data_IF_883879050538
#
_entry.id   IF_883879050538
#
_cell.length_a   1.000
_cell.length_b   1.000
_cell.length_c   1.000
_cell.angle_alpha   90.00
_cell.angle_beta   90.00
_cell.angle_gamma   90.00
#
_symmetry.space_group_name_H-M   'P 1'
#
loop_
_entity.id
_entity.type
_entity.pdbx_description
1 polymer ?
#
# COMPACT_ATOMS: atom_id res chain seq x y z
N UNK A 1 -16.72 -2.12 23.71
CA UNK A 1 -17.58 -2.00 22.42
C UNK A 1 -19.25 -1.01 22.64
N UNK A 2 -19.85 -1.44 24.09
CA UNK A 2 -20.94 -1.00 24.08
C UNK A 2 -21.11 0.65 23.89
N UNK A 3 -20.06 1.34 24.93
CA UNK A 3 -19.77 2.33 24.15
C UNK A 3 -19.58 3.34 23.16
N UNK A 4 -18.50 2.38 22.09
CA UNK A 4 -18.66 2.74 20.78
C UNK A 4 -20.09 2.65 20.27
N UNK A 5 -20.83 1.53 20.34
CA UNK A 5 -22.09 1.55 19.51
C UNK A 5 -22.74 3.12 19.68
N UNK A 6 -22.87 3.15 21.37
CA UNK A 6 -23.46 4.58 21.66
C UNK A 6 -22.97 5.68 21.28
N UNK A 7 -21.73 5.95 20.92
CA UNK A 7 -20.79 7.15 20.72
C UNK A 7 -21.11 7.32 19.14
N UNK A 8 -21.67 6.30 18.54
CA UNK A 8 -21.39 6.54 16.57
C UNK A 8 -22.96 7.38 16.36
N UNK A 9 -22.95 8.12 15.24
CA UNK A 9 -23.83 8.67 14.97
C UNK A 9 -24.38 8.56 13.74
N UNK A 10 -25.54 8.29 13.18
CA UNK A 10 -25.89 7.91 11.86
C UNK A 10 -25.38 8.77 11.04
N UNK A 11 -24.56 9.40 10.13
CA UNK A 11 -24.14 10.06 9.34
C UNK A 11 -23.62 9.17 7.44
N UNK A 12 -23.74 10.25 6.48
CA UNK A 12 -23.21 9.77 5.08
C UNK A 12 -21.81 10.44 4.97
N UNK A 13 -20.66 9.81 4.46
CA UNK A 13 -19.67 10.18 4.00
C UNK A 13 -19.59 10.07 2.70
N UNK A 14 -19.59 11.15 1.76
CA UNK A 14 -19.48 10.52 0.40
C UNK A 14 -17.56 10.41 0.24
N UNK A 15 -17.45 9.06 -0.38
CA UNK A 15 -15.97 9.18 -0.99
C UNK A 15 -16.01 10.03 -2.02
N UNK A 16 -14.57 10.52 -2.17
CA UNK A 16 -13.93 10.99 -3.42
C UNK A 16 -13.72 10.13 -4.39
N UNK A 17 -12.85 10.86 -5.42
CA UNK A 17 -12.03 10.28 -6.90
C UNK A 17 -10.85 9.84 -5.86
N UNK A 18 -10.21 10.02 -5.52
CA UNK A 18 -8.61 9.45 -5.10
C UNK A 18 -9.37 8.07 -4.23
N UNK A 19 -10.20 7.74 -3.31
CA UNK A 19 -11.12 6.68 -2.83
C UNK A 19 -11.34 5.39 -3.94
N UNK A 20 -11.55 6.00 -4.63
CA UNK A 20 -12.23 5.48 -5.84
C UNK A 20 -11.30 4.84 -6.47
N UNK A 21 -9.94 5.35 -6.35
CA UNK A 21 -9.01 4.51 -7.49
C UNK A 21 -8.00 3.58 -6.60
N UNK A 22 -7.79 3.05 -5.05
CA UNK A 22 -7.23 2.46 -4.28
C UNK A 22 -8.62 1.08 -4.79
N UNK A 23 -9.22 1.05 -5.37
CA UNK A 23 -9.75 -0.22 -5.73
C UNK A 23 -9.49 -1.37 -5.13
N UNK A 24 -10.39 -2.06 -4.32
CA UNK A 24 -11.33 -3.59 -3.99
C UNK A 24 -9.64 -4.39 -3.53
N UNK A 25 -8.76 -3.59 -3.38
CA UNK A 25 -7.91 -4.44 -2.17
C UNK A 25 -8.35 -4.06 -0.40
N UNK A 26 -7.02 -4.56 0.09
CA UNK A 26 -6.98 -4.65 1.44
C UNK A 26 -5.19 -4.01 1.62
N UNK A 27 -4.88 -3.25 2.55
CA UNK A 27 -3.89 -3.11 2.61
C UNK A 27 -3.22 -3.74 4.48
N UNK A 28 -3.09 -4.68 4.48
CA UNK A 28 -3.11 -6.13 5.27
C UNK A 28 -1.60 -5.93 5.59
N UNK A 29 -1.12 -5.74 7.23
CA UNK A 29 0.00 -5.83 7.74
C UNK A 29 -0.26 -7.01 8.86
N UNK A 30 0.76 -7.46 8.66
CA UNK A 30 0.96 -8.32 10.70
C UNK A 30 2.18 -7.76 11.33
N UNK A 31 2.19 -7.17 12.03
CA UNK A 31 2.69 -6.67 13.57
C UNK A 31 3.06 -7.78 14.56
N UNK A 32 4.65 -8.21 14.58
CA UNK A 32 5.18 -8.93 15.32
C UNK A 32 5.17 -8.23 17.32
N UNK A 33 4.88 -8.34 17.78
CA UNK A 33 5.23 -7.88 19.07
C UNK A 33 6.14 -9.10 20.26
N UNK A 34 7.37 -8.50 20.46
CA UNK A 34 7.68 -10.00 21.71
C UNK A 34 8.05 -9.09 23.20
N UNK A 35 7.70 -10.90 23.58
CA UNK A 35 7.45 -10.39 25.29
C UNK A 35 8.54 -10.69 25.59
N UNK A 36 9.42 -9.74 25.35
CA UNK A 36 10.99 -10.26 26.35
C UNK A 36 11.35 -10.01 27.67
N UNK A 37 10.44 -9.80 28.61
CA UNK A 37 10.56 -9.76 30.24
C UNK A 37 9.40 -10.85 30.60
N UNK A 38 8.69 -11.74 29.67
CA UNK A 38 7.55 -12.80 29.85
C UNK A 38 6.34 -12.22 30.46
N UNK A 39 6.07 -10.32 30.63
CA UNK A 39 5.13 -10.64 31.66
C UNK A 39 3.63 -10.94 31.30
N UNK A 40 3.23 -11.50 32.40
CA UNK A 40 1.55 -12.24 32.38
C UNK A 40 0.37 -10.99 31.75
N UNK A 41 0.74 -10.03 31.97
CA UNK A 41 -0.24 -8.49 31.61
C UNK A 41 0.59 -8.93 30.36
N UNK A 42 1.35 -8.78 29.38
CA UNK A 42 1.87 -8.64 28.01
C UNK A 42 0.95 -7.92 27.09
N UNK A 43 0.68 -6.90 26.97
CA UNK A 43 -0.81 -6.42 25.62
C UNK A 43 -2.30 -7.28 26.38
N UNK A 44 -2.64 -7.02 27.21
CA UNK A 44 -3.45 -8.01 27.57
C UNK A 44 -4.50 -7.83 26.96
N UNK A 45 -5.52 -8.96 26.74
CA UNK A 45 -7.05 -9.32 25.21
C UNK A 45 -7.68 -7.45 25.82
N UNK A 46 -7.91 -7.89 27.23
CA UNK A 46 -8.99 -6.65 27.62
C UNK A 46 -8.50 -5.43 27.35
N UNK A 47 -7.35 -4.65 27.35
CA UNK A 47 -6.59 -3.51 27.04
C UNK A 47 -6.62 -3.59 25.51
N UNK A 48 -6.39 -4.38 24.52
CA UNK A 48 -5.66 -4.52 23.54
C UNK A 48 -7.58 -4.17 22.77
N UNK A 49 -8.44 -4.80 23.14
CA UNK A 49 -9.96 -4.21 22.15
C UNK A 49 -10.67 -3.34 22.86
N UNK A 50 -10.36 -3.21 24.42
CA UNK A 50 -11.12 -2.14 24.85
C UNK A 50 -9.92 -0.10 24.24
N UNK A 51 -8.91 -0.54 24.13
CA UNK A 51 -8.30 0.66 23.40
C UNK A 51 -8.65 0.81 21.77
N UNK A 52 -8.67 -0.18 21.31
CA UNK A 52 -9.45 -0.30 19.93
C UNK A 52 -10.60 -0.34 19.55
N UNK A 53 -11.47 -0.29 20.19
CA UNK A 53 -13.05 0.07 20.57
C UNK A 53 -13.17 1.65 20.92
N UNK A 54 -12.52 2.13 21.55
CA UNK A 54 -12.04 3.39 21.95
C UNK A 54 -11.48 4.37 20.12
N UNK A 55 -10.78 3.60 19.83
CA UNK A 55 -9.84 4.18 18.72
C UNK A 55 -10.94 4.11 17.89
N UNK A 56 -12.01 3.49 17.95
CA UNK A 56 -12.59 3.52 16.83
C UNK A 56 -14.02 4.85 16.63
N UNK A 57 -13.84 5.48 17.85
CA UNK A 57 -14.85 6.36 17.97
C UNK A 57 -14.45 7.67 17.76
N UNK A 58 -13.34 7.63 17.22
CA UNK A 58 -12.78 8.69 16.73
C UNK A 58 -12.47 8.58 14.59
N UNK A 59 -12.95 7.17 14.65
CA UNK A 59 -13.11 6.77 13.27
C UNK A 59 -14.47 5.90 12.83
N UNK A 60 -15.53 6.90 13.00
CA UNK A 60 -16.99 6.44 12.43
C UNK A 60 -17.21 5.52 11.48
N UNK A 61 -16.57 5.92 10.76
CA UNK A 61 -16.44 5.29 9.26
C UNK A 61 -16.40 4.24 8.76
N UNK A 62 -15.52 3.83 10.10
CA UNK A 62 -15.12 1.95 10.10
C UNK A 62 -16.43 1.02 10.47
N UNK A 63 -17.53 2.38 10.81
CA UNK A 63 -18.61 1.17 11.28
C UNK A 63 -20.11 1.34 10.20
N UNK A 64 -19.45 2.20 9.14
CA UNK A 64 -20.26 1.89 7.95
C UNK A 64 -20.64 0.85 6.75
N UNK A 65 -21.45 1.29 5.95
CA UNK A 65 -21.54 0.45 4.68
C UNK A 65 -20.97 1.08 3.76
N UNK A 66 -20.92 0.41 2.43
CA UNK A 66 -20.53 0.81 1.21
C UNK A 66 -21.95 0.83 0.39
N UNK A 67 -22.03 2.12 0.16
CA UNK A 67 -23.25 2.35 -1.32
C UNK A 67 -22.83 2.88 -2.33
N UNK A 68 -22.86 2.06 -3.08
CA UNK A 68 -22.60 2.69 -4.48
C UNK A 68 -24.35 3.50 -4.93
N UNK A 69 -23.73 4.75 -5.71
CA UNK A 69 -24.92 5.61 -6.13
C UNK A 69 -24.69 5.46 -7.69
N UNK A 70 -23.92 4.18 -8.17
CA UNK A 70 -23.47 3.88 -9.58
C UNK A 70 -22.29 5.53 -10.18
N UNK A 71 -22.05 4.87 -11.40
CA UNK A 71 -20.95 5.71 -11.80
C UNK A 71 -19.87 6.19 -11.43
N UNK A 72 -19.31 5.22 -10.27
CA UNK A 72 -18.31 5.41 -9.68
C UNK A 72 -18.39 6.39 -7.95
N UNK A 73 -19.58 6.76 -8.31
CA UNK A 73 -19.94 7.51 -6.90
C UNK A 73 -20.89 6.82 -5.71
N UNK A 74 -19.15 6.55 -4.71
CA UNK A 74 -19.95 5.53 -3.70
C UNK A 74 -19.44 6.56 -2.48
N UNK A 75 -20.13 6.37 -0.99
CA UNK A 75 -20.45 6.45 0.15
C UNK A 75 -20.08 5.70 0.65
N UNK A 76 -19.78 5.95 2.57
CA UNK A 76 -20.21 5.25 3.56
C UNK A 76 -20.79 5.70 4.48
N UNK A 77 -22.29 4.38 4.31
CA UNK A 77 -23.44 5.00 5.37
C UNK A 77 -23.04 4.36 6.38
N UNK A 78 -23.38 5.55 7.07
CA UNK A 78 -22.89 4.97 9.16
C UNK A 78 -24.76 5.20 9.59
N UNK A 79 -25.51 4.14 9.69
CA UNK A 79 -26.47 3.97 10.51
C UNK A 79 -26.44 3.69 11.97
N UNK A 80 -26.54 4.18 13.12
CA UNK A 80 -26.53 3.48 14.56
C UNK A 80 -26.86 2.92 14.71
N UNK A 81 -28.98 2.25 14.18
CA UNK A 81 -29.18 1.16 14.74
C UNK A 81 -29.11 -0.26 13.99
N UNK A 82 -28.00 0.04 13.40
CA UNK A 82 -27.70 -1.04 12.39
C UNK A 82 -26.16 -0.87 11.89
N UNK A 83 -25.42 -0.81 12.85
CA UNK A 83 -23.97 -0.38 12.86
C UNK A 83 -23.08 -1.76 11.91
N UNK A 84 -22.58 -1.87 11.09
CA UNK A 84 -21.60 -2.67 10.17
C UNK A 84 -20.21 -2.81 11.34
N UNK A 85 -20.15 -3.43 12.61
CA UNK A 85 -19.45 -3.23 13.53
C UNK A 85 -17.78 -3.55 12.47
N UNK A 86 -16.80 -2.69 13.44
CA UNK A 86 -15.17 -3.01 13.36
C UNK A 86 -15.12 -5.03 13.50
N UNK A 87 -14.52 -5.42 12.52
CA UNK A 87 -13.99 -6.93 12.96
C UNK A 87 -12.99 -6.84 13.94
N UNK A 88 -12.78 -7.40 15.07
CA UNK A 88 -12.10 -7.22 16.33
C UNK A 88 -12.11 -8.67 16.50
N UNK A 89 -10.99 -9.94 16.32
CA UNK A 89 -10.97 -10.97 16.66
C UNK A 89 -9.40 -11.39 17.12
N UNK A 90 -9.39 -12.68 18.24
CA UNK A 90 -8.60 -13.05 19.15
C UNK A 90 -8.23 -14.84 18.52
N UNK A 91 -6.85 -15.22 18.55
CA UNK A 91 -6.79 -16.47 19.17
C UNK A 91 -5.50 -16.59 19.31
N UNK A 92 -5.44 -17.90 19.96
CA UNK A 92 -4.30 -18.49 20.29
C UNK A 92 -2.91 -19.29 19.38
N UNK A 93 -1.85 -19.26 19.36
CA UNK A 93 -0.68 -19.97 18.36
C UNK A 93 -0.04 -21.30 19.08
N UNK A 94 0.17 -22.23 18.50
CA UNK A 94 1.37 -22.76 18.67
C UNK A 94 2.73 -22.49 18.68
N UNK A 95 2.76 -21.28 17.65
CA UNK A 95 4.07 -20.64 17.55
C UNK A 95 5.00 -19.67 18.36
N UNK A 96 6.07 -20.41 18.67
CA UNK A 96 6.92 -19.40 19.49
C UNK A 96 7.69 -18.23 18.94
N UNK A 97 7.82 -17.20 19.22
CA UNK A 97 8.88 -15.52 18.89
C UNK A 97 9.96 -16.20 18.31
N UNK A 98 10.63 -17.08 19.27
CA UNK A 98 12.10 -17.52 18.66
C UNK A 98 12.27 -18.32 17.51
N UNK A 99 10.87 -18.95 17.01
CA UNK A 99 10.75 -19.56 15.67
C UNK A 99 10.36 -18.93 14.75
N UNK A 100 9.82 -17.99 14.78
CA UNK A 100 9.71 -16.19 14.05
C UNK A 100 11.02 -15.59 13.88
N UNK A 101 11.49 -15.55 14.61
CA UNK A 101 13.28 -14.96 14.64
C UNK A 101 13.79 -15.67 14.00
N UNK A 102 14.30 -17.31 14.18
CA UNK A 102 14.96 -17.98 13.58
C UNK A 102 14.54 -18.37 12.17
N UNK A 103 13.54 -18.33 11.68
CA UNK A 103 13.11 -18.09 10.60
C UNK A 103 13.09 -16.65 9.76
N UNK A 104 13.96 -15.68 9.97
CA UNK A 104 13.41 -14.58 9.45
C UNK A 104 12.24 -13.90 9.43
N UNK A 105 11.31 -14.21 10.40
CA UNK A 105 9.73 -13.44 10.28
C UNK A 105 9.28 -13.98 8.77
N UNK A 106 9.32 -15.16 7.86
CA UNK A 106 9.43 -15.66 7.02
C UNK A 106 8.10 -15.62 7.20
N UNK A 107 6.66 -15.86 6.09
CA UNK A 107 5.20 -16.33 6.08
C UNK A 107 5.25 -17.67 6.28
N UNK A 108 6.12 -18.34 6.05
CA UNK A 108 6.22 -20.03 6.47
C UNK A 108 6.28 -20.52 7.54
N UNK A 109 6.94 -19.74 8.64
CA UNK A 109 7.05 -19.85 9.91
C UNK A 109 5.68 -18.91 10.56
N UNK A 110 5.04 -18.47 9.77
CA UNK A 110 3.84 -17.67 10.84
C UNK A 110 2.36 -18.39 11.31
N UNK A 111 1.70 -17.91 12.52
CA UNK A 111 0.81 -18.95 12.91
C UNK A 111 -0.50 -19.23 11.21
N UNK A 112 -0.86 -20.29 11.46
CA UNK A 112 -1.66 -20.39 10.33
C UNK A 112 -3.22 -19.72 10.22
N UNK A 113 -3.60 -18.99 11.24
CA UNK A 113 -4.50 -17.95 11.35
C UNK A 113 -4.57 -16.37 11.71
N UNK A 114 -3.30 -16.23 11.04
CA UNK A 114 -2.72 -14.69 11.65
C UNK A 114 -4.01 -13.54 10.58
N UNK A 115 -3.20 -14.30 9.65
CA UNK A 115 -4.36 -13.36 8.22
C UNK A 115 -6.04 -13.76 8.26
N UNK A 116 -6.75 -12.84 9.01
CA UNK A 116 -8.51 -13.44 8.63
C UNK A 116 -9.10 -12.89 7.39
N UNK A 117 -8.16 -12.02 7.02
CA UNK A 117 -8.82 -11.17 5.53
C UNK A 117 -7.52 -11.26 4.92
N UNK A 118 -8.14 -12.12 3.11
CA UNK A 118 -7.31 -11.85 2.49
C UNK A 118 -6.90 -10.51 1.78
N UNK A 119 -5.95 -10.21 0.51
CA UNK A 119 -5.26 -8.82 0.41
C UNK A 119 -6.73 -8.37 -0.99
N UNK A 120 -7.61 -9.00 -1.02
CA UNK A 120 -8.86 -8.71 -1.69
C UNK A 120 -9.72 -8.71 -0.66
N UNK A 121 -10.76 -6.92 -1.10
CA UNK A 121 -11.81 -6.84 -0.26
C UNK A 121 -13.18 -7.60 -0.37
N UNK A 122 -13.41 -8.61 0.31
CA UNK A 122 -14.82 -9.65 0.49
C UNK A 122 -15.77 -9.40 0.82
N UNK A 123 -16.94 -9.36 0.68
CA UNK A 123 -18.21 -9.12 1.55
C UNK A 123 -18.18 -11.07 2.53
N UNK A 124 -18.40 -10.27 3.89
CA UNK A 124 -18.47 -11.54 4.55
C UNK A 124 -19.82 -12.33 4.21
N UNK A 125 -20.04 -12.70 5.52
CA UNK A 125 -21.23 -14.03 5.09
C UNK A 125 -22.59 -13.18 5.37
N UNK A 126 -22.75 -12.25 6.19
CA UNK A 126 -24.27 -11.05 6.34
C UNK A 126 -23.96 -10.18 5.25
N UNK A 127 -22.71 -10.20 4.12
CA UNK A 127 -22.86 -9.89 2.58
C UNK A 127 -22.42 -8.37 2.77
N UNK A 128 -22.21 -8.10 4.16
CA UNK A 128 -21.08 -6.43 4.42
C UNK A 128 -19.68 -6.90 4.25
N UNK A 129 -18.92 -5.65 4.00
CA UNK A 129 -17.36 -5.56 3.48
C UNK A 129 -17.39 -4.88 4.64
N UNK A 130 -16.27 -5.55 5.78
CA UNK A 130 -16.03 -5.07 7.28
C UNK A 130 -14.83 -3.79 6.37
N UNK A 131 -14.88 -2.67 7.16
CA UNK A 131 -14.22 -2.09 6.54
C UNK A 131 -12.63 -1.49 7.72
N UNK A 132 -12.94 -2.47 8.60
CA UNK A 132 -11.47 -2.70 9.16
C UNK A 132 -11.35 -4.09 10.11
N UNK A 133 -10.23 -5.04 9.76
CA UNK A 133 -10.14 -6.16 10.54
C UNK A 133 -8.90 -6.38 11.17
N UNK A 134 -8.92 -6.80 12.61
CA UNK A 134 -8.43 -6.91 13.52
C UNK A 134 -7.99 -7.83 13.77
N UNK A 135 -6.97 -8.79 14.09
CA UNK A 135 -6.81 -10.58 14.24
C UNK A 135 -5.25 -10.03 15.38
N UNK A 136 -5.82 -10.71 16.42
CA UNK A 136 -4.43 -10.46 17.59
C UNK A 136 -4.25 -12.49 18.15
N UNK A 137 -3.41 -12.57 17.49
CA UNK A 137 -2.47 -13.55 17.68
C UNK A 137 -1.72 -13.69 18.74
N UNK A 138 -1.97 -14.49 19.95
CA UNK A 138 -1.65 -14.73 20.70
C UNK A 138 -0.29 -16.13 20.54
N UNK A 139 1.48 -15.66 20.78
CA UNK A 139 2.41 -17.04 20.48
C UNK A 139 2.20 -17.82 21.51
N UNK A 140 2.97 -18.88 21.50
CA UNK A 140 2.97 -19.94 22.89
C UNK A 140 3.61 -19.40 23.79
N UNK A 141 3.54 -19.90 24.89
CA UNK A 141 3.69 -19.35 26.24
C UNK A 141 3.99 -18.03 26.49
N UNK A 142 2.97 -17.02 25.68
CA UNK A 142 3.08 -15.87 25.85
C UNK A 142 4.24 -14.85 25.66
N UNK A 143 5.12 -15.82 24.35
CA UNK A 143 6.54 -15.27 24.00
C UNK A 143 5.99 -14.32 23.22
N UNK A 144 5.02 -13.65 22.73
CA UNK A 144 4.90 -12.78 22.13
C UNK A 144 3.17 -12.41 21.37
N UNK A 145 2.53 -11.35 20.77
CA UNK A 145 1.60 -11.28 20.00
C UNK A 145 2.08 -10.42 18.85
N UNK A 146 1.36 -11.34 17.78
CA UNK A 146 1.16 -10.95 16.32
C UNK A 146 -0.12 -10.38 16.49
N UNK A 147 -0.17 -8.90 16.20
CA UNK A 147 -1.79 -8.39 15.31
C UNK A 147 -1.85 -8.24 13.63
N UNK A 148 -2.90 -8.64 13.00
CA UNK A 148 -3.28 -8.65 12.12
C UNK A 148 -4.45 -7.56 11.65
N UNK A 149 -3.59 -6.17 10.89
CA UNK A 149 -4.37 -5.22 10.96
C UNK A 149 -4.93 -4.68 9.86
N UNK A 150 -5.83 -4.62 8.79
CA UNK A 150 -6.18 -4.20 7.71
C UNK A 150 -7.71 -3.77 7.47
N UNK A 151 -7.21 -2.73 6.17
CA UNK A 151 -8.36 -1.64 6.02
C UNK A 151 -8.40 -1.77 4.52
N UNK A 152 -9.61 -1.86 3.90
CA UNK A 152 -9.95 -1.46 2.45
C UNK A 152 -9.57 -1.02 2.26
N UNK A 153 -8.69 -0.51 0.85
CA UNK A 153 -7.99 0.39 0.10
C UNK A 153 -8.62 1.33 -0.33
N UNK A 154 -9.66 1.38 -0.48
CA UNK A 154 -10.96 2.45 -0.71
C UNK A 154 -11.03 3.28 0.47
N UNK A 155 -10.59 3.15 1.32
CA UNK A 155 -11.20 3.70 2.88
C UNK A 155 -10.43 4.88 2.94
N UNK A 156 -8.45 3.86 3.16
CA UNK A 156 -7.32 4.72 3.38
C UNK A 156 -6.36 4.37 2.65
N UNK A 157 -5.45 5.23 2.06
CA UNK A 157 -4.14 4.81 2.45
C UNK A 157 -3.30 4.36 3.04
N UNK A 158 -2.06 3.95 2.62
CA UNK A 158 -0.78 3.44 3.83
C UNK A 158 -0.50 4.43 4.66
N UNK A 159 -0.55 5.98 4.58
CA UNK A 159 -0.34 6.99 5.74
C UNK A 159 -1.53 6.74 6.41
N UNK A 160 -2.81 6.82 6.11
CA UNK A 160 -3.75 7.36 7.18
C UNK A 160 -3.80 5.50 7.49
N UNK A 161 -3.61 4.52 7.07
CA UNK A 161 -3.42 3.36 7.76
C UNK A 161 -2.58 3.30 9.00
N UNK A 162 -1.70 3.71 8.79
CA UNK A 162 -0.76 3.87 9.90
C UNK A 162 -0.90 4.74 11.04
N UNK A 163 -1.20 5.52 10.40
CA UNK A 163 -1.88 6.91 11.22
C UNK A 163 -3.06 6.41 12.35
N UNK A 164 -4.23 5.59 12.02
CA UNK A 164 -5.41 4.62 12.71
C UNK A 164 -4.12 3.61 13.60
N UNK A 165 -3.09 2.85 12.77
CA UNK A 165 -2.47 1.92 13.99
C UNK A 165 -1.87 2.89 15.29
N UNK A 166 -1.04 3.62 14.70
CA UNK A 166 -0.42 4.91 15.73
C UNK A 166 -1.47 5.32 17.28
N UNK A 167 -2.63 5.71 16.37
CA UNK A 167 -3.45 6.09 17.12
C UNK A 167 -3.82 4.99 18.14
N UNK A 168 -4.11 4.20 17.75
CA UNK A 168 -4.48 2.72 18.88
C UNK A 168 -3.82 2.21 20.09
N UNK A 169 -2.29 2.36 19.75
CA UNK A 169 -1.14 2.38 20.11
C UNK A 169 -1.11 3.29 21.20
N UNK A 170 -1.34 4.97 21.03
CA UNK A 170 -1.53 5.96 21.86
C UNK A 170 -2.70 6.04 22.62
N UNK A 171 -3.93 5.35 22.18
CA UNK A 171 -5.09 5.45 23.21
C UNK A 171 -4.97 3.96 24.17
N UNK A 172 -4.60 2.75 23.75
CA UNK A 172 -3.84 1.84 24.66
C UNK A 172 -2.82 2.05 25.67
N UNK A 173 -1.81 2.78 25.70
CA UNK A 173 -0.70 3.33 26.37
C UNK A 173 -1.32 4.35 27.56
N UNK A 174 -2.14 5.37 27.02
CA UNK A 174 -3.12 6.14 28.17
C UNK A 174 -3.93 5.68 28.78
N UNK A 175 -4.83 4.91 27.95
CA UNK A 175 -5.44 3.71 29.29
C UNK A 175 -4.69 2.83 29.79
N UNK A 176 -3.69 2.15 29.79
CA UNK A 176 -3.22 1.70 30.63
C UNK A 176 -2.11 2.01 31.42
N UNK A 177 -1.99 3.67 31.31
CA UNK A 177 -1.29 4.20 32.64
C UNK A 177 -2.33 5.39 33.24
N UNK A 178 -3.78 4.65 32.75
CA UNK A 178 -4.71 5.28 34.27
C UNK A 178 -4.59 6.63 33.80
N UNK A 179 -4.69 7.27 32.26
CA UNK A 179 -4.44 8.49 31.59
C UNK A 179 -5.75 8.82 30.54
N UNK A 180 -6.57 8.10 31.42
CA UNK A 180 -8.33 8.54 30.24
C UNK A 180 -8.08 9.57 29.80
N UNK A 181 -8.60 10.82 30.72
CA UNK A 181 -8.79 11.92 31.00
C UNK A 181 -8.06 12.79 29.51
N UNK A 182 -6.78 12.48 29.42
CA UNK A 182 -5.65 12.94 28.39
C UNK A 182 -6.20 12.62 26.74
N UNK A 183 -7.45 11.79 26.69
CA UNK A 183 -7.89 10.73 25.46
C UNK A 183 -8.66 12.51 25.08
N UNK A 184 -8.88 13.64 25.41
CA UNK A 184 -9.61 15.04 24.98
C UNK A 184 -8.10 15.69 24.61
N UNK A 185 -7.33 15.58 24.51
CA UNK A 185 -6.44 16.30 24.38
C UNK A 185 -5.63 16.19 23.05
N UNK A 186 -6.06 14.74 22.05
CA UNK A 186 -5.57 14.22 21.51
C UNK A 186 -6.07 14.92 20.06
N UNK A 187 -5.52 15.62 19.47
CA UNK A 187 -6.26 16.06 17.81
C UNK A 187 -6.85 14.97 17.13
N UNK A 188 -7.77 15.75 16.66
CA UNK A 188 -9.03 14.88 16.07
C UNK A 188 -8.61 14.33 14.16
N UNK A 189 -8.84 13.60 14.15
CA UNK A 189 -8.47 13.36 12.50
C UNK A 189 -10.07 13.76 11.88
N UNK A 190 -9.94 14.20 10.84
CA UNK A 190 -11.05 14.18 9.66
C UNK A 190 -11.41 13.03 8.89
N UNK A 191 -12.14 12.66 8.79
CA UNK A 191 -12.96 11.76 7.38
C UNK A 191 -13.63 12.48 5.90
N UNK A 192 -13.70 14.03 6.33
CA UNK A 192 -14.34 14.60 5.24
C UNK A 192 -13.73 14.74 3.89
N UNK A 193 -13.94 14.09 3.16
CA UNK A 193 -13.59 14.34 1.91
C UNK A 193 -13.20 15.26 1.17
N UNK A 194 -14.57 16.36 1.69
CA UNK A 194 -14.65 17.77 0.91
C UNK A 194 -13.44 18.48 1.39
N UNK A 195 -12.44 18.41 1.87
CA UNK A 195 -11.50 19.18 2.79
C UNK A 195 -10.16 19.26 1.05
N UNK A 196 -10.49 17.78 0.57
CA UNK A 196 -9.44 18.01 -0.90
C UNK A 196 -9.80 19.40 -1.87
N UNK A 197 -10.87 18.79 -2.25
CA UNK A 197 -11.79 20.51 -3.18
C UNK A 197 -11.08 21.22 -2.54
N UNK A 198 -11.00 21.79 -1.39
CA UNK A 198 -10.89 23.07 -0.80
C UNK A 198 -9.09 23.38 -0.63
N UNK A 199 -8.57 22.43 -1.00
CA UNK A 199 -6.77 22.45 -1.06
C UNK A 199 -6.40 22.06 -2.93
N UNK A 200 -7.58 22.29 -3.56
CA UNK A 200 -6.82 21.87 -5.12
C UNK A 200 -6.83 23.43 -5.66
N UNK A 201 -5.66 23.54 -6.34
CA UNK A 201 -5.03 24.84 -7.00
C UNK A 201 -6.72 25.29 -7.69
N UNK A 202 -6.42 26.29 -7.95
CA UNK A 202 -7.49 27.06 -9.38
C UNK A 202 -6.75 26.81 -10.67
N UNK A 203 -5.30 26.88 -10.47
CA UNK A 203 -4.66 26.75 -12.23
C UNK A 203 -4.50 25.89 -11.86
N UNK A 204 -4.83 24.91 -13.27
CA UNK A 204 -4.76 23.45 -13.36
C UNK A 204 -4.13 23.54 -14.58
N UNK A 205 -3.23 22.64 -15.16
CA UNK A 205 -2.93 21.95 -16.04
C UNK A 205 -3.31 21.52 -17.15
N UNK A 206 -3.45 21.78 -18.77
CA UNK A 206 -4.13 21.55 -19.39
C UNK A 206 -4.08 19.52 -19.41
N UNK A 207 -5.14 19.17 -19.68
CA UNK A 207 -5.46 17.89 -19.94
C UNK A 207 -5.17 16.98 -21.15
N UNK A 208 -4.51 17.64 -21.87
CA UNK A 208 -3.48 17.22 -22.70
C UNK A 208 -2.14 16.49 -22.26
N UNK A 209 -1.55 17.27 -21.56
CA UNK A 209 -0.70 16.79 -20.58
C UNK A 209 -0.68 15.93 -19.51
N UNK A 210 -1.93 15.33 -19.15
CA UNK A 210 -2.46 14.22 -18.48
C UNK A 210 -2.07 12.72 -19.06
N UNK A 211 -3.01 13.32 -21.06
CA UNK A 211 -3.74 12.22 -21.67
C UNK A 211 -2.36 11.32 -22.45
N UNK A 212 -0.97 11.74 -21.99
CA UNK A 212 0.35 11.17 -22.54
C UNK A 212 0.75 10.23 -21.51
N UNK A 213 0.63 10.37 -19.84
CA UNK A 213 0.86 10.23 -18.25
C UNK A 213 -0.20 9.51 -17.57
N UNK A 214 -1.40 9.82 -17.92
CA UNK A 214 -2.51 8.92 -16.81
C UNK A 214 -3.42 7.82 -17.66
N UNK A 215 -4.15 7.37 -17.26
CA UNK A 215 -5.03 6.27 -17.52
C UNK A 215 -6.05 6.99 -18.32
N UNK A 216 -6.15 7.33 -19.28
CA UNK A 216 -6.93 8.28 -20.41
C UNK A 216 -7.53 6.99 -21.21
N UNK A 217 -8.83 7.14 -21.01
CA UNK A 217 -9.61 5.65 -22.04
C UNK A 217 -11.07 5.26 -21.76
N UNK A 218 -11.98 5.17 -22.25
CA UNK A 218 -13.01 4.67 -21.50
C UNK A 218 -12.91 3.27 -21.87
N UNK A 219 -13.49 2.03 -21.33
CA UNK A 219 -14.00 0.74 -21.63
C UNK A 219 -15.57 0.29 -21.16
N UNK A 220 -16.14 0.17 -22.11
CA UNK A 220 -17.28 -0.33 -21.66
C UNK A 220 -17.52 -1.09 -20.57
N UNK A 221 -16.74 -2.45 -20.94
CA UNK A 221 -16.58 -3.10 -19.27
C UNK A 221 -16.52 -2.81 -17.99
N UNK A 222 -15.51 -1.49 -17.99
CA UNK A 222 -14.71 -0.80 -16.89
C UNK A 222 -16.33 -0.05 -16.64
N UNK A 223 -17.26 0.12 -17.24
CA UNK A 223 -18.71 1.23 -16.76
C UNK A 223 -19.45 -0.01 -16.53
N UNK A 224 -19.37 -0.91 -17.36
CA UNK A 224 -20.38 -2.25 -16.43
C UNK A 224 -19.94 -2.46 -15.34
N UNK A 225 -19.16 -2.73 -15.01
CA UNK A 225 -18.37 -3.23 -13.57
C UNK A 225 -18.84 -2.06 -12.59
N UNK A 226 -18.91 -0.59 -12.74
CA UNK A 226 -18.63 0.50 -12.10
C UNK A 226 -20.28 0.36 -11.61
N UNK A 227 -21.65 -0.23 -12.07
CA UNK A 227 -22.36 -0.47 -12.09
C UNK A 227 -23.02 -1.56 -10.88
N UNK A 228 -22.08 -2.54 -11.14
CA UNK A 228 -21.88 -3.42 -10.51
C UNK A 228 -21.65 -3.25 -8.71
N UNK A 229 -22.28 -3.93 -7.45
CA UNK A 229 -22.42 -3.30 -6.12
C UNK A 229 -20.82 -3.78 -5.52
N UNK A 230 -20.41 -3.04 -5.25
CA UNK A 230 -18.75 -3.07 -4.41
C UNK A 230 -18.72 -4.87 -3.66
N UNK A 231 -19.33 -5.47 -3.17
CA UNK A 231 -19.62 -6.84 -2.99
C UNK A 231 -19.23 -7.83 -4.02
N UNK A 232 -20.00 -7.60 -5.02
CA UNK A 232 -20.17 -8.41 -6.18
C UNK A 232 -18.49 -8.54 -7.08
N UNK A 233 -18.37 -7.34 -7.32
CA UNK A 233 -17.43 -6.55 -7.94
C UNK A 233 -15.93 -6.81 -7.21
N UNK A 234 -15.98 -7.27 -6.20
CA UNK A 234 -14.63 -7.40 -5.08
C UNK A 234 -14.64 -9.14 -5.48
N UNK A 235 -15.44 -9.60 -5.46
CA UNK A 235 -15.60 -11.07 -5.83
C UNK A 235 -15.20 -11.27 -7.36
N UNK A 236 -15.93 -10.99 -8.29
CA UNK A 236 -15.16 -10.84 -9.72
C UNK A 236 -13.77 -10.70 -9.66
N UNK A 237 -12.75 -9.86 -9.33
CA UNK A 237 -11.37 -9.25 -9.22
C UNK A 237 -10.81 -10.41 -8.22
N UNK A 238 -11.59 -11.07 -6.93
CA UNK A 238 -10.50 -11.74 -6.47
C UNK A 238 -10.85 -13.19 -7.09
N UNK A 239 -11.90 -13.66 -8.25
CA UNK A 239 -11.66 -14.64 -9.01
C UNK A 239 -10.40 -14.24 -9.91
N UNK A 240 -10.44 -13.64 -10.47
CA UNK A 240 -8.99 -13.06 -11.55
C UNK A 240 -8.05 -12.56 -10.99
N UNK A 241 -7.72 -11.89 -9.97
CA UNK A 241 -6.68 -12.10 -8.90
C UNK A 241 -5.86 -13.75 -8.52
N UNK A 242 -6.81 -14.03 -7.80
CA UNK A 242 -6.65 -15.76 -7.40
C UNK A 242 -5.96 -16.61 -8.80
N UNK A 243 -6.14 -16.11 -10.10
CA UNK A 243 -5.43 -17.16 -11.24
C UNK A 243 -4.31 -16.87 -11.30
N UNK A 244 -3.86 -15.68 -10.66
CA UNK A 244 -2.16 -14.72 -10.85
C UNK A 244 -1.76 -15.28 -9.77
N UNK A 245 -0.96 -16.70 -9.62
CA UNK A 245 0.16 -17.03 -8.89
C UNK A 245 1.43 -16.57 -8.92
N UNK A 246 1.38 -15.33 -7.92
CA UNK A 246 2.10 -14.54 -7.40
C UNK A 246 2.87 -15.15 -6.37
N UNK A 247 4.57 -14.79 -6.54
CA UNK A 247 5.60 -14.87 -5.31
C UNK A 247 5.74 -13.83 -4.87
N UNK A 248 5.93 -13.84 -4.09
CA UNK A 248 6.47 -12.27 -3.12
C UNK A 248 7.92 -12.97 -2.53
N UNK A 249 8.90 -11.69 -2.19
CA UNK A 249 10.06 -11.68 -1.45
C UNK A 249 10.31 -10.07 -0.86
N UNK A 250 10.96 -10.69 0.51
CA UNK A 250 11.22 -9.05 1.22
C UNK A 250 12.92 -8.83 0.93
N UNK A 251 13.33 -7.88 0.14
CA UNK A 251 15.08 -7.68 0.10
C UNK A 251 15.12 -6.63 1.08
N UNK A 252 16.46 -6.29 1.29
CA UNK A 252 16.64 -5.30 1.92
C UNK A 252 17.97 -4.46 1.44
N UNK A 253 17.98 -3.18 1.13
CA UNK A 253 19.07 -2.44 0.08
C UNK A 253 19.40 -1.66 1.17
N UNK A 254 20.65 -1.64 2.04
CA UNK A 254 21.63 -0.75 3.02
C UNK A 254 21.67 0.63 2.43
N UNK A 255 21.93 1.32 3.56
CA UNK A 255 22.73 3.08 3.32
C UNK A 255 23.63 2.63 2.06
N UNK A 256 24.60 1.82 2.85
CA UNK A 256 25.92 1.71 1.81
C UNK A 256 25.92 0.95 0.22
N UNK A 257 24.89 0.37 0.11
CA UNK A 257 24.54 0.14 -1.54
C UNK A 257 23.93 1.00 -2.01
N UNK A 258 23.04 2.07 -1.38
CA UNK A 258 22.55 3.44 -1.75
C UNK A 258 23.78 4.29 -1.99
N UNK A 259 24.54 4.68 -1.48
CA UNK A 259 26.03 5.37 -1.19
C UNK A 259 26.90 5.16 -2.42
N UNK A 260 27.26 3.81 -2.67
CA UNK A 260 27.81 2.88 -3.35
C UNK A 260 26.99 3.32 -5.17
N UNK A 261 25.96 3.20 -5.40
CA UNK A 261 25.22 3.57 -6.88
C UNK A 261 25.26 4.45 -7.17
N UNK A 262 24.68 5.75 -6.08
CA UNK A 262 24.23 7.15 -6.32
C UNK A 262 25.84 7.50 -6.93
N UNK A 263 26.95 7.33 -6.37
CA UNK A 263 28.19 7.96 -6.42
C UNK A 263 28.47 7.26 -8.23
N UNK A 264 28.25 6.31 -8.36
CA UNK A 264 28.25 5.35 -9.63
C UNK A 264 27.61 5.95 -10.64
N UNK A 265 26.14 6.01 -10.66
CA UNK A 265 25.26 6.29 -11.38
C UNK A 265 25.35 8.53 -11.36
N UNK A 266 25.73 8.88 -10.61
CA UNK A 266 25.91 10.37 -10.23
C UNK A 266 26.81 10.51 -11.52
N UNK A 267 28.15 9.69 -11.77
CA UNK A 267 29.08 10.02 -13.07
C UNK A 267 28.27 10.34 -14.18
N UNK A 268 27.30 9.48 -14.59
CA UNK A 268 26.98 9.72 -15.76
C UNK A 268 25.84 10.27 -16.10
N UNK A 269 25.18 11.31 -14.95
CA UNK A 269 24.28 12.14 -15.22
C UNK A 269 24.90 13.62 -15.39
N UNK A 270 24.37 14.73 -15.38
CA UNK A 270 25.02 16.09 -15.29
C UNK A 270 24.81 16.70 -13.68
N UNK A 271 25.56 17.04 -13.74
CA UNK A 271 26.29 17.53 -12.16
C UNK A 271 25.09 18.24 -11.53
N UNK A 272 24.16 18.70 -12.14
CA UNK A 272 23.17 19.88 -11.69
C UNK A 272 22.18 18.90 -11.32
N UNK A 273 21.99 17.70 -11.30
CA UNK A 273 20.78 16.44 -11.11
C UNK A 273 21.04 15.77 -10.26
N UNK A 274 20.01 15.96 -8.98
CA UNK A 274 19.89 15.31 -7.95
C UNK A 274 18.59 13.77 -7.81
N UNK A 275 19.73 13.18 -7.57
CA UNK A 275 19.01 11.92 -8.29
C UNK A 275 18.44 11.11 -6.64
N UNK A 276 16.92 11.05 -6.66
CA UNK A 276 16.18 10.73 -4.94
C UNK A 276 16.73 8.67 -4.80
N UNK A 277 16.71 8.48 -3.66
CA UNK A 277 17.00 7.00 -3.90
C UNK A 277 15.56 6.57 -4.31
N UNK A 278 14.32 6.80 -4.57
CA UNK A 278 13.02 6.70 -4.88
C UNK A 278 13.39 6.16 -6.30
N UNK A 279 13.86 7.20 -7.06
CA UNK A 279 14.46 7.23 -8.60
C UNK A 279 15.06 6.07 -9.07
N UNK A 280 16.43 6.33 -7.71
CA UNK A 280 17.30 4.72 -8.38
C UNK A 280 16.55 3.77 -7.85
N UNK A 281 15.72 3.28 -7.15
CA UNK A 281 15.13 2.37 -7.04
C UNK A 281 14.39 1.87 -7.84
N UNK A 282 13.32 2.78 -8.48
CA UNK A 282 12.34 2.85 -9.18
C UNK A 282 13.18 2.13 -10.79
N UNK A 283 14.37 2.84 -11.03
CA UNK A 283 15.15 2.76 -12.46
C UNK A 283 15.59 1.03 -12.38
N UNK A 284 16.50 0.70 -11.16
CA UNK A 284 16.99 -0.86 -10.86
C UNK A 284 16.00 -1.94 -10.96
N UNK A 285 14.68 -1.58 -10.35
CA UNK A 285 13.95 -2.44 -9.97
C UNK A 285 12.91 -2.61 -11.19
N UNK A 286 12.90 -1.90 -11.65
CA UNK A 286 12.38 -1.76 -13.05
C UNK A 286 13.08 -2.67 -13.95
N UNK A 287 14.21 -2.58 -14.33
CA UNK A 287 15.27 -2.62 -15.33
C UNK A 287 15.25 -4.50 -14.73
N UNK A 288 15.38 -4.42 -13.51
CA UNK A 288 15.52 -6.42 -13.14
C UNK A 288 14.57 -7.25 -13.34
N UNK A 289 13.19 -6.58 -13.01
CA UNK A 289 11.84 -7.22 -13.34
C UNK A 289 12.18 -7.30 -14.65
N UNK A 290 12.39 -6.69 -15.72
CA UNK A 290 12.17 -6.62 -17.14
C UNK A 290 13.36 -7.51 -17.81
N UNK A 291 14.33 -7.63 -17.31
CA UNK A 291 15.36 -8.67 -17.77
C UNK A 291 14.35 -10.22 -16.93
N UNK A 292 14.43 -10.14 -16.18
CA UNK A 292 13.91 -11.02 -15.58
C UNK A 292 12.81 -12.06 -16.22
N UNK A 293 11.50 -10.80 -16.66
CA UNK A 293 10.70 -11.69 -17.25
C UNK A 293 10.82 -11.68 -18.77
N UNK A 294 11.84 -10.87 -19.42
CA UNK A 294 12.59 -11.57 -20.92
C UNK A 294 13.06 -12.94 -20.62
N UNK A 295 14.11 -13.40 -19.63
CA UNK A 295 14.37 -14.58 -19.49
C UNK A 295 13.87 -15.37 -19.27
N UNK A 296 12.84 -15.46 -18.09
CA UNK A 296 11.61 -16.38 -18.26
C UNK A 296 10.74 -16.64 -19.06
N UNK A 297 10.71 -16.15 -19.71
CA UNK A 297 9.43 -16.10 -21.10
C UNK A 297 10.63 -17.10 -22.46
N UNK A 298 11.76 -16.83 -22.29
CA UNK A 298 12.46 -17.09 -23.27
C UNK A 298 12.81 -16.08 -24.37
N UNK A 299 12.59 -15.06 -24.34
CA UNK A 299 12.41 -14.01 -25.77
C UNK A 299 13.32 -12.97 -25.77
N UNK A 300 14.70 -13.06 -25.06
CA UNK A 300 15.64 -12.56 -24.38
C UNK A 300 16.66 -12.01 -25.45
N UNK A 301 16.20 -13.13 -26.70
CA UNK A 301 16.87 -13.21 -27.93
C UNK A 301 16.34 -12.66 -29.16
N UNK A 302 15.68 -12.13 -28.77
CA UNK A 302 14.24 -11.52 -30.08
C UNK A 302 13.57 -10.07 -30.42
N UNK A 303 14.02 -9.19 -29.20
CA UNK A 303 14.06 -7.60 -29.92
C UNK A 303 14.35 -7.31 -30.94
N UNK A 304 14.08 -7.03 -31.82
CA UNK A 304 15.05 -6.35 -33.10
C UNK A 304 15.59 -4.47 -32.43
N UNK A 305 16.28 -4.24 -32.39
CA UNK A 305 16.47 -3.64 -32.76
C UNK A 305 15.70 -1.84 -32.39
N UNK A 306 14.85 -1.97 -33.72
CA UNK A 306 13.92 -1.17 -34.27
C UNK A 306 12.79 -1.44 -33.49
N UNK A 307 12.30 -2.04 -32.64
CA UNK A 307 10.67 -2.90 -31.48
C UNK A 307 10.31 -0.87 -30.76
N UNK A 308 9.70 -0.89 -31.29
CA UNK A 308 8.63 0.25 -30.20
C UNK A 308 7.83 -0.08 -29.21
N UNK A 309 8.33 -1.54 -28.99
CA UNK A 309 7.77 -2.01 -27.96
C UNK A 309 8.09 -1.18 -26.27
N UNK A 310 7.19 -1.00 -25.97
CA UNK A 310 7.06 -0.27 -24.40
C UNK A 310 6.98 -1.21 -23.51
N UNK A 311 7.47 -0.99 -21.80
CA UNK A 311 6.87 -1.83 -20.69
C UNK A 311 6.08 -0.47 -19.82
N UNK A 312 4.79 -0.81 -19.71
CA UNK A 312 4.00 0.37 -19.47
C UNK A 312 4.28 0.09 -17.85
N UNK A 313 4.97 1.24 -16.73
CA UNK A 313 4.95 1.37 -15.52
C UNK A 313 4.14 2.23 -15.07
N UNK A 314 3.05 1.68 -14.17
CA UNK A 314 2.17 2.60 -13.14
C UNK A 314 3.34 2.61 -12.03
N UNK A 315 3.45 4.03 -11.71
CA UNK A 315 4.28 4.90 -10.40
C UNK A 315 2.91 5.04 -9.87
N UNK A 316 3.26 4.97 -8.23
CA UNK A 316 1.50 6.03 -7.83
C UNK A 316 2.22 6.22 -6.48
N UNK A 317 2.19 7.74 -6.85
CA UNK A 317 2.29 8.76 -5.74
C UNK A 317 1.67 9.17 -4.45
N UNK A 318 1.88 9.59 -3.38
CA UNK A 318 1.16 10.17 -2.30
C UNK A 318 1.61 11.38 -2.67
N UNK A 319 0.29 11.97 -2.89
CA UNK A 319 0.51 14.03 -2.65
C UNK A 319 -0.26 14.48 -1.85
N UNK A 320 -0.21 14.26 -0.66
CA UNK A 320 -0.47 15.10 0.45
C UNK A 320 0.52 16.44 0.58
N UNK A 321 1.98 16.49 -0.02
CA UNK A 321 2.83 17.61 0.30
C UNK A 321 2.51 18.04 -0.90
N UNK A 322 1.96 17.91 -2.07
CA UNK A 322 1.77 19.03 -3.42
C UNK A 322 0.65 19.68 -3.31
N UNK A 323 -0.64 19.09 -1.89
CA UNK A 323 -1.67 19.89 -1.94
C UNK A 323 -1.92 20.49 -0.56
N UNK A 324 -0.26 20.69 0.07
CA UNK A 324 -0.54 21.15 1.15
C UNK A 324 -1.15 20.93 2.82
N UNK A 325 -1.35 19.23 2.52
CA UNK A 325 -1.94 18.53 3.65
C UNK A 325 -1.46 17.73 4.82
N UNK A 326 0.19 17.97 4.75
CA UNK A 326 0.99 16.88 5.36
C UNK A 326 0.82 17.88 6.91
N UNK A 327 0.18 18.65 7.31
CA UNK A 327 0.08 18.81 8.74
C UNK A 327 -1.96 18.73 8.78
N UNK A 328 -2.43 18.46 7.96
CA UNK A 328 -3.66 17.69 8.49
C UNK A 328 -3.74 16.34 8.92
N UNK A 329 -4.88 15.93 9.63
CA UNK A 329 -5.21 15.00 10.38
C UNK A 329 -6.34 14.19 9.37
N UNK A 330 -5.69 14.04 8.46
CA UNK A 330 -6.53 13.28 7.41
C UNK A 330 -6.57 12.37 7.10
N UNK A 331 -7.44 11.18 7.34
CA UNK A 331 -8.02 9.95 7.26
C UNK A 331 -8.65 9.59 6.09
N UNK A 332 -7.87 9.44 4.49
CA UNK A 332 -8.35 9.00 3.52
C UNK A 332 -7.21 8.63 2.48
N UNK A 333 -7.67 8.33 1.07
CA UNK A 333 -6.98 8.45 0.31
C UNK A 333 -6.30 9.65 -0.91
N UNK A 334 -5.05 9.95 -0.81
CA UNK A 334 -4.31 10.85 -1.57
C UNK A 334 -2.82 10.22 -2.59
N UNK A 335 -3.35 9.55 -3.44
CA UNK A 335 -3.06 8.76 -3.73
C UNK A 335 -3.21 8.81 -5.29
N UNK A 336 -2.08 9.61 -5.97
CA UNK A 336 -2.17 9.89 -7.80
C UNK A 336 -1.31 8.80 -8.56
N UNK A 337 -2.16 7.24 -8.99
CA UNK A 337 -0.98 6.90 -9.98
C UNK A 337 -0.98 7.47 -11.62
N UNK A 338 0.03 7.38 -11.86
CA UNK A 338 0.98 7.80 -13.78
C UNK A 338 1.40 6.46 -13.96
N UNK A 339 0.78 6.54 -15.09
CA UNK A 339 1.69 5.46 -16.26
C UNK A 339 2.69 6.03 -16.93
N UNK A 340 3.84 5.83 -17.34
CA UNK A 340 5.06 5.58 -18.17
C UNK A 340 5.48 4.73 -18.65
N UNK A 341 6.05 4.93 -19.89
CA UNK A 341 6.65 3.54 -20.41
C UNK A 341 7.95 3.83 -20.57
N UNK A 342 8.65 2.67 -21.04
CA UNK A 342 9.69 2.52 -20.75
C UNK A 342 10.28 1.61 -22.31
N UNK A 343 11.36 2.18 -23.30
CA UNK A 343 11.53 1.26 -24.39
C UNK A 343 12.19 -0.04 -23.93
N UNK A 344 11.54 -1.02 -24.20
CA UNK A 344 12.13 -2.56 -24.17
C UNK A 344 14.02 -2.33 -24.57
N UNK A 345 14.01 -1.56 -25.31
CA UNK A 345 15.69 -1.71 -25.48
C UNK A 345 16.07 -0.97 -24.30
N UNK A 346 15.86 -0.24 -24.00
CA UNK A 346 16.85 0.40 -22.83
C UNK A 346 16.56 -0.63 -21.92
N UNK A 347 15.60 -1.32 -21.13
CA UNK A 347 15.45 -2.91 -20.66
C UNK A 347 16.44 -3.85 -20.58
N UNK A 348 16.62 -4.13 -21.93
CA UNK A 348 17.40 -5.40 -22.35
C UNK A 348 18.62 -5.52 -22.09
N UNK A 349 19.37 -4.01 -22.32
CA UNK A 349 20.85 -3.58 -21.85
C UNK A 349 21.15 -4.21 -21.06
N UNK A 350 22.72 -4.23 -20.96
CA UNK A 350 23.40 -4.95 -19.55
C UNK A 350 22.83 -3.65 -18.50
N UNK A 351 22.51 -4.06 -16.93
CA UNK A 351 22.58 -2.98 -16.14
C UNK A 351 24.19 -2.52 -15.77
N UNK A 352 24.05 -1.57 -15.93
CA UNK A 352 24.89 -0.15 -16.02
C UNK A 352 24.88 1.08 -15.20
N UNK A 353 25.54 2.07 -14.56
CA UNK A 353 25.59 3.32 -13.94
C UNK A 353 24.67 4.10 -14.99
N UNK A 354 25.28 4.02 -16.68
CA UNK A 354 24.73 4.74 -17.57
C UNK A 354 23.47 3.87 -17.94
N UNK A 355 23.00 2.78 -17.73
CA UNK A 355 22.08 2.45 -18.15
C UNK A 355 20.97 2.66 -17.19
N UNK A 356 21.65 2.92 -15.82
CA UNK A 356 20.81 3.50 -15.17
C UNK A 356 20.09 5.02 -14.72
N UNK A 357 21.17 5.69 -15.67
CA UNK A 357 21.55 7.43 -15.51
C UNK A 357 20.42 7.50 -16.76
N UNK A 358 20.36 6.23 -18.13
CA UNK A 358 19.31 6.59 -19.33
C UNK A 358 18.20 6.63 -18.23
N UNK A 359 17.87 5.43 -17.58
CA UNK A 359 16.40 5.16 -17.12
C UNK A 359 16.11 6.15 -16.05
N UNK A 360 16.56 7.07 -15.08
CA UNK A 360 15.94 7.99 -14.58
C UNK A 360 16.11 9.10 -15.46
N UNK A 361 16.70 9.52 -16.10
CA UNK A 361 16.37 10.36 -17.29
C UNK A 361 14.81 10.19 -17.82
N UNK A 362 14.56 8.56 -18.16
CA UNK A 362 13.57 8.43 -18.78
C UNK A 362 12.40 8.75 -17.69
N UNK A 363 12.38 8.49 -16.50
CA UNK A 363 11.39 8.59 -15.36
C UNK A 363 11.59 10.39 -14.69
N UNK A 364 12.22 10.89 -15.01
CA UNK A 364 12.75 12.63 -14.18
C UNK A 364 11.59 13.40 -15.06
N UNK A 365 10.89 12.96 -15.99
CA UNK A 365 9.81 13.80 -16.80
C UNK A 365 8.65 13.41 -16.00
N UNK A 366 8.31 12.16 -15.58
CA UNK A 366 6.90 11.63 -14.87
C UNK A 366 7.18 11.82 -13.38
N UNK A 367 8.18 11.73 -12.77
CA UNK A 367 8.70 12.12 -11.17
C UNK A 367 8.69 13.80 -11.08
N UNK A 368 9.31 14.49 -11.67
CA UNK A 368 9.14 16.07 -11.60
C UNK A 368 7.67 16.77 -12.25
N UNK A 369 7.25 15.82 -13.15
CA UNK A 369 5.60 16.75 -13.25
C UNK A 369 4.43 16.52 -12.29
N UNK A 370 5.00 15.55 -10.99
CA UNK A 370 3.58 15.77 -10.07
C UNK A 370 3.69 16.77 -8.93
N UNK A 371 2.80 17.38 -9.30
CA UNK A 371 3.01 18.62 -8.75
C UNK A 371 1.09 19.23 -8.60
N UNK A 372 0.81 20.65 -7.82
CA UNK A 372 -0.18 20.65 -6.96
C UNK A 372 -1.49 20.89 -8.67
N UNK A 373 -0.66 21.26 -9.37
CA UNK A 373 -1.62 21.78 -11.10
C UNK A 373 -2.23 20.06 -11.41
N UNK A 374 -1.04 19.32 -11.60
CA UNK A 374 -1.44 17.79 -11.87
C UNK A 374 -2.44 17.23 -11.82
N UNK A 375 -2.72 17.42 -9.79
CA UNK A 375 -3.10 16.41 -8.84
C UNK A 375 -4.44 17.16 -9.40
N UNK A 376 -4.69 18.72 -9.53
CA UNK A 376 -6.00 18.95 -9.75
C UNK A 376 -6.66 18.61 -10.82
N UNK A 377 -5.83 18.74 -12.03
CA UNK A 377 -6.42 18.32 -13.49
C UNK A 377 -7.18 16.71 -13.32
N UNK A 378 -5.89 15.61 -12.64
CA UNK A 378 -6.45 14.43 -12.26
C UNK A 378 -7.87 14.05 -12.08
N UNK A 379 -7.93 14.80 -10.36
CA UNK A 379 -9.05 14.96 -9.36
C UNK A 379 -10.64 15.38 -10.56
N UNK A 380 -10.21 16.50 -11.41
CA UNK A 380 -11.16 16.65 -12.21
C UNK A 380 -11.67 16.09 -13.28
N UNK A 381 -10.02 15.36 -14.29
CA UNK A 381 -10.59 14.34 -15.80
C UNK A 381 -11.32 12.72 -14.68
N UNK A 382 -11.31 12.45 -13.42
CA UNK A 382 -11.60 11.13 -12.61
C UNK A 382 -13.59 11.88 -12.80
N UNK A 383 -13.28 12.93 -11.75
CA UNK A 383 -14.59 13.34 -11.31
C UNK A 383 -15.82 13.53 -12.66
N UNK A 384 -15.01 14.21 -14.15
CA UNK A 384 -16.15 14.17 -15.22
C UNK A 384 -16.04 13.12 -15.82
N UNK A 385 -15.54 11.91 -15.82
CA UNK A 385 -16.26 10.51 -15.84
C UNK A 385 -17.02 9.49 -15.28
N UNK A 386 -17.79 9.02 -16.06
CA UNK A 386 -18.62 7.94 -15.40
C UNK A 386 -17.86 7.25 -14.46
N UNK A 387 -16.51 6.48 -14.88
CA UNK A 387 -16.04 5.73 -14.16
C UNK A 387 -14.63 5.56 -14.27
N UNK A 388 -13.84 5.25 -12.61
CA UNK A 388 -12.37 5.34 -12.66
C UNK A 388 -11.42 4.10 -13.63
N UNK A 389 -12.51 3.18 -14.14
CA UNK A 389 -11.62 2.50 -14.64
C UNK A 389 -11.50 2.79 -16.60
N UNK A 390 -10.34 3.73 -16.37
CA UNK A 390 -10.13 3.71 -18.10
C UNK A 390 -9.43 2.50 -18.61
N UNK A 391 -9.42 2.57 -19.91
CA UNK A 391 -8.71 1.51 -20.80
C UNK A 391 -7.57 0.98 -20.60
N UNK A 392 -6.36 1.95 -20.35
CA UNK A 392 -5.11 1.72 -19.54
C UNK A 392 -4.87 1.06 -18.32
N UNK A 393 -6.09 1.08 -17.33
CA UNK A 393 -6.20 0.55 -16.27
C UNK A 393 -6.22 -0.89 -16.58
N UNK A 394 -7.50 -1.12 -17.41
CA UNK A 394 -7.67 -2.50 -17.87
C UNK A 394 -6.63 -2.96 -18.83
N UNK A 395 -6.03 -2.20 -19.44
CA UNK A 395 -4.88 -2.89 -20.06
C UNK A 395 -3.86 -3.62 -19.57
N UNK A 396 -3.13 -2.27 -18.42
CA UNK A 396 -2.60 -2.67 -17.45
C UNK A 396 -2.64 -3.58 -16.38
N UNK A 397 -3.80 -4.19 -15.85
CA UNK A 397 -4.49 -5.12 -15.27
C UNK A 397 -4.16 -6.63 -16.26
N UNK A 398 -4.25 -6.49 -17.19
CA UNK A 398 -4.62 -8.11 -18.20
C UNK A 398 -3.15 -7.71 -18.69
N UNK A 399 -2.10 -7.10 -18.61
CA UNK A 399 -0.87 -7.15 -18.96
C UNK A 399 0.15 -8.31 -18.14
N UNK A 400 0.59 -8.99 -18.63
CA UNK A 400 1.43 -9.97 -17.30
C UNK A 400 2.82 -9.52 -17.35
N UNK A 401 3.25 -8.22 -18.26
CA UNK A 401 4.41 -7.36 -18.00
C UNK A 401 4.44 -5.70 -17.42
N UNK A 402 2.96 -5.53 -16.99
CA UNK A 402 2.94 -4.33 -16.66
C UNK A 402 3.61 -4.31 -15.15
N UNK A 403 4.07 -3.22 -14.77
CA UNK A 403 4.66 -2.97 -13.23
C UNK A 403 3.79 -1.99 -12.37
N UNK A 404 3.66 -2.20 -11.20
CA UNK A 404 2.68 -1.12 -10.35
C UNK A 404 4.34 -0.55 -9.22
N UNK A 405 4.84 0.49 -9.54
CA UNK A 405 5.88 0.85 -8.06
C UNK A 405 5.17 2.09 -7.61
N UNK A 406 5.09 1.78 -5.97
CA UNK A 406 4.43 2.49 -4.80
C UNK A 406 6.23 3.45 -5.07
N UNK A 407 5.62 4.61 -5.52
CA UNK A 407 7.03 5.90 -5.46
C UNK A 407 7.85 5.73 -4.07
N UNK A 408 6.75 6.46 -3.10
CA UNK A 408 7.15 6.93 -1.80
C UNK A 408 7.28 5.76 -0.66
N UNK A 409 8.53 6.06 0.05
CA UNK A 409 8.69 4.70 1.04
C UNK A 409 7.00 5.01 2.36
N UNK A 410 7.00 3.55 2.40
CA UNK A 410 5.84 3.50 3.72
C UNK A 410 5.97 4.62 4.88
N UNK A 411 5.27 5.07 5.62
CA UNK A 411 5.37 5.49 6.90
C UNK A 411 6.51 4.55 7.92
N UNK A 412 6.83 4.53 8.72
CA UNK A 412 7.61 4.27 9.74
C UNK A 412 6.48 3.00 10.75
N UNK A 413 7.20 1.62 10.04
CA UNK A 413 5.20 1.12 10.44
C UNK A 413 6.28 0.68 12.19
N UNK A 414 7.47 0.60 12.45
CA UNK A 414 7.79 0.26 13.61
C UNK A 414 7.38 1.24 14.55
N UNK A 415 7.26 2.61 14.46
CA UNK A 415 6.62 3.41 15.68
C UNK A 415 5.13 2.74 16.46
N UNK A 416 4.56 1.88 15.35
CA UNK A 416 3.14 1.25 16.56
C UNK A 416 3.75 0.63 17.70
N UNK A 417 4.15 1.50 18.56
CA UNK A 417 4.20 0.88 20.12
C UNK A 417 3.33 1.17 21.02
N UNK A 418 3.19 0.00 21.12
CA UNK A 418 1.58 -0.17 22.45
C UNK A 418 2.38 0.09 23.69
N UNK A 419 3.45 0.62 24.00
CA UNK A 419 4.13 1.24 25.15
C UNK A 419 5.18 -0.59 25.70
N UNK A 420 5.31 -1.20 25.07
CA UNK A 420 6.21 -2.32 25.68
C UNK A 420 7.47 -2.35 24.27
N UNK A 421 7.36 -1.53 23.86
CA UNK A 421 8.85 -1.30 22.73
C UNK A 421 7.52 -1.23 21.21
N UNK A 422 8.87 -1.40 20.18
CA UNK A 422 8.26 -1.30 19.03
C UNK A 422 8.19 -2.67 18.39
N UNK A 423 7.33 -2.91 17.57
CA UNK A 423 6.95 -4.77 16.50
C UNK A 423 8.53 -4.80 16.69
N UNK A 424 8.85 -6.20 16.75
CA UNK A 424 9.46 -6.88 16.65
C UNK A 424 10.29 -6.96 15.06
N UNK A 425 9.02 -7.02 14.50
CA UNK A 425 8.64 -7.34 13.09
C UNK A 425 7.63 -6.48 12.57
N UNK A 426 7.72 -6.42 11.61
CA UNK A 426 6.49 -5.52 10.72
C UNK A 426 6.49 -6.63 9.09
N UNK A 427 5.35 -6.62 8.60
CA UNK A 427 5.24 -7.30 7.31
C UNK A 427 4.34 -7.10 6.85
N UNK A 428 3.86 -7.35 5.13
CA UNK A 428 3.06 -7.07 4.95
C UNK A 428 2.40 -8.72 4.59
N UNK A 429 1.16 -8.98 3.63
CA UNK A 429 0.84 -10.50 3.61
C UNK A 429 0.76 -10.74 2.01
N UNK A 430 0.66 -12.16 2.08
CA UNK A 430 0.68 -12.30 0.29
C UNK A 430 0.25 -11.26 -0.83
N UNK A 431 0.84 -11.35 -1.66
CA UNK A 431 1.00 -10.30 -3.27
C UNK A 431 -1.03 -10.39 -3.32
N UNK A 432 -1.19 -9.78 -3.68
CA UNK A 432 -2.53 -9.49 -4.30
C UNK A 432 -2.61 -9.71 -6.21
N UNK A 433 -1.10 -9.14 -6.72
CA UNK A 433 -0.66 -9.21 -8.08
C UNK A 433 0.60 -9.56 -8.12
N UNK A 434 1.24 -10.03 -9.50
CA UNK A 434 2.26 -9.98 -9.60
C UNK A 434 2.83 -8.47 -10.33
N UNK A 435 4.60 -8.72 -10.12
CA UNK A 435 4.96 -7.24 -10.71
C UNK A 435 5.01 -5.94 -9.93
N UNK A 436 4.41 -6.02 -8.85
CA UNK A 436 3.86 -4.80 -7.56
C UNK A 436 5.36 -4.64 -6.55
N UNK A 437 5.46 -3.47 -6.41
CA UNK A 437 6.79 -2.70 -6.02
C UNK A 437 5.93 -2.16 -4.52
N UNK A 438 6.74 -2.54 -3.43
CA UNK A 438 6.06 -1.48 -2.10
C UNK A 438 7.85 -1.36 -1.54
N UNK A 439 8.08 0.13 -1.41
CA UNK A 439 8.71 0.64 -0.32
C UNK A 439 8.12 0.39 0.92
N UNK A 440 9.29 -0.27 2.31
CA UNK A 440 8.71 -0.35 3.45
C UNK A 440 10.14 0.66 4.25
N UNK A 441 10.05 1.30 5.16
CA UNK A 441 10.74 1.43 6.13
C UNK A 441 11.42 0.13 6.53
N UNK A 442 12.84 0.03 6.47
CA UNK A 442 13.67 -0.89 7.43
C UNK A 442 13.67 -1.02 8.68
N UNK A 443 13.25 -2.26 9.22
CA UNK A 443 13.50 -2.53 11.15
C UNK A 443 14.20 -1.33 11.65
N UNK A 444 15.99 -1.61 11.24
CA UNK A 444 16.80 -0.55 11.53
C UNK A 444 16.43 0.44 10.67
N UNK A 445 15.78 1.47 11.12
CA UNK A 445 15.41 3.20 10.40
C UNK A 445 16.25 4.11 9.71
N UNK A 446 17.61 3.49 10.51
CA UNK A 446 19.13 4.16 10.13
C UNK A 446 19.87 3.77 9.01
N UNK A 447 19.00 2.14 8.34
CA UNK A 447 19.94 1.37 7.34
C UNK A 447 19.16 1.31 6.29
N UNK A 448 18.91 2.23 5.17
CA UNK A 448 18.27 1.84 4.52
C UNK A 448 16.63 1.51 4.07
N UNK A 449 16.25 0.90 3.18
CA UNK A 449 15.07 0.23 2.70
C UNK A 449 14.72 -0.95 2.78
N UNK A 450 13.45 -1.54 2.74
CA UNK A 450 13.42 -2.65 2.91
C UNK A 450 12.32 -2.69 1.53
N UNK A 451 12.58 -3.71 0.07
CA UNK A 451 12.08 -3.89 -1.08
C UNK A 451 11.16 -5.04 -1.16
N UNK A 452 9.35 -4.82 -0.91
CA UNK A 452 8.89 -5.81 -0.76
C UNK A 452 8.31 -6.09 -2.53
N UNK A 453 8.98 -6.81 -2.99
CA UNK A 453 8.83 -7.18 -4.83
C UNK A 453 7.97 -8.35 -4.68
N UNK A 454 6.84 -8.44 -5.83
CA UNK A 454 5.90 -9.20 -6.05
C UNK A 454 5.84 -9.85 -7.86
N UNK A 455 6.21 -10.86 -7.87
CA UNK A 455 6.22 -11.39 -9.52
C UNK A 455 6.03 -12.76 -9.85
N UNK A 456 5.74 -12.76 -10.99
CA UNK A 456 5.45 -14.35 -11.40
C UNK A 456 7.06 -15.57 -10.70
N UNK A 457 6.13 -16.85 -10.49
CA UNK A 457 7.02 -17.89 -9.92
C UNK A 457 8.49 -17.73 -10.81
N UNK A 458 8.16 -17.96 -12.26
CA UNK A 458 9.24 -17.93 -13.58
C UNK A 458 10.47 -16.92 -13.31
N UNK A 459 9.59 -15.68 -13.26
CA UNK A 459 9.94 -14.23 -13.40
C UNK A 459 11.00 -14.13 -11.65
N UNK A 460 10.33 -14.42 -10.63
CA UNK A 460 11.06 -14.20 -9.45
C UNK A 460 12.42 -15.15 -9.25
N UNK A 461 12.49 -16.65 -9.83
CA UNK A 461 13.35 -16.86 -9.36
C UNK A 461 14.46 -16.37 -10.75
N UNK A 462 14.32 -15.60 -12.32
CA UNK A 462 15.25 -14.69 -12.38
C UNK A 462 15.57 -13.88 -11.43
N UNK A 463 14.75 -12.77 -11.05
CA UNK A 463 15.11 -11.98 -10.17
C UNK A 463 16.38 -12.41 -8.98
N UNK A 464 15.71 -13.58 -8.34
CA UNK A 464 16.69 -13.90 -7.52
C UNK A 464 18.40 -14.89 -7.88
N UNK A 465 18.40 -14.57 -9.14
CA UNK A 465 19.61 -15.01 -9.80
C UNK A 465 20.57 -14.03 -10.53
N UNK A 466 19.86 -12.55 -10.38
CA UNK A 466 20.29 -11.54 -11.35
C UNK A 466 21.13 -10.74 -10.55
N UNK A 467 22.56 -11.22 -10.66
CA UNK A 467 23.61 -10.67 -10.07
C UNK A 467 23.67 -9.32 -9.65
N UNK A 468 23.61 -8.39 -10.53
CA UNK A 468 23.33 -6.58 -10.06
C UNK A 468 22.35 -6.91 -8.90
N UNK A 469 21.03 -7.26 -9.35
CA UNK A 469 20.23 -7.04 -8.33
C UNK A 469 20.79 -7.88 -7.04
N UNK A 470 21.14 -8.71 -6.64
CA UNK A 470 21.32 -9.63 -5.32
C UNK A 470 23.02 -8.70 -4.98
N UNK A 471 23.69 -8.46 -5.81
CA UNK A 471 24.77 -7.46 -4.90
C UNK A 471 24.69 -6.40 -4.62
N UNK A 472 22.98 -5.61 -4.66
CA UNK A 472 22.48 -4.58 -4.29
C UNK A 472 21.64 -4.74 -3.22
N UNK A 473 20.91 -5.82 -3.42
CA UNK A 473 19.94 -6.05 -2.17
C UNK A 473 19.85 -7.13 -1.81
N UNK A 474 19.95 -7.54 -0.40
CA UNK A 474 20.01 -8.19 0.30
C UNK A 474 18.58 -9.36 0.69
N UNK A 475 18.36 -10.01 0.08
CA UNK A 475 17.35 -10.82 0.34
C UNK A 475 16.60 -11.17 1.91
N UNK A 476 16.16 -11.20 2.83
CA UNK A 476 15.51 -11.41 3.86
C UNK A 476 14.68 -12.63 3.95
N UNK A 477 13.48 -12.89 3.06
CA UNK A 477 13.07 -14.07 3.04
C UNK A 477 12.24 -14.33 1.72
#
# INVERSE_FOLDING_TARGET
MEEFKNSVKSQTIPLCVLDTQGSFSNIPFVFFYENATLSSNFMSTQALSDSFYKTMEQFPIFAGRIKSKGRGHNSVVVEQTNLNMPDYTESSSGVHIDTLKGNGFSWRAWPDDVATAGPMTKAGEDGDIKLINVHVVRLQDNSGVAIYFSIPHYILDGVAHMEVMKRWCQIYQLLSNGQADRLSEMPAFTVDRSIIQDCLPKDRKPVDALTRQTFTGFSLLAELLAWISPALRGRILSMIVARQKAEAHLFHVSKAAFASLHEAVGKALPDSYAISDNELLLSLITKTLAQSQALASGTSARIKPDSKAELPVAVIFEVREQLGMTSTNYAGNILMPLITSTPLTMLESPTTAESLAAMINNYSETVNSVDSGLVASHVEMVNSRSSCFTRPIVRFARSKTAMSFVYDIMPDMYEADFGSGRPAWVSPIEPFRANAVLLLTSRDTTDGVDVFMTAYPDVMKEVLRNEFWCDFAKLIY
#
